data_IF_149125673607
#
_entry.id   IF_149125673607
#
_cell.length_a   1.000
_cell.length_b   1.000
_cell.length_c   1.000
_cell.angle_alpha   90.00
_cell.angle_beta   90.00
_cell.angle_gamma   90.00
#
_symmetry.space_group_name_H-M   'P 1'
#
loop_
_entity.id
_entity.type
_entity.pdbx_description
1 polymer ?
#
# COMPACT_ATOMS: atom_id res chain seq x y z
N UNK A 1 -6.08 -4.51 5.81
CA UNK A 1 -6.13 -5.87 6.75
C UNK A 1 -5.48 -5.58 7.73
N UNK A 2 -4.12 -4.96 8.13
CA UNK A 2 -3.65 -4.73 9.63
C UNK A 2 -4.30 -3.58 10.35
N UNK A 3 -4.37 -2.18 8.69
CA UNK A 3 -5.36 -1.10 9.08
C UNK A 3 -6.36 -0.94 9.40
N UNK A 4 -7.58 -2.06 9.02
CA UNK A 4 -8.74 -2.18 9.46
C UNK A 4 -8.90 -2.57 11.07
N UNK A 5 -8.00 -3.70 11.70
CA UNK A 5 -8.12 -4.24 12.46
C UNK A 5 -7.82 -3.14 13.62
N UNK A 6 -7.09 -1.73 13.44
CA UNK A 6 -6.55 -1.06 14.16
C UNK A 6 -7.36 0.49 13.90
N UNK A 7 -8.28 -0.32 13.13
CA UNK A 7 -9.16 1.02 12.78
C UNK A 7 -8.95 2.47 11.87
N UNK A 8 -7.52 2.57 11.69
CA UNK A 8 -6.85 3.30 11.04
C UNK A 8 -7.44 3.86 9.72
N UNK A 9 -6.88 5.18 9.34
CA UNK A 9 -7.70 6.12 8.05
C UNK A 9 -7.19 5.12 6.98
N UNK A 10 -7.39 5.32 5.60
CA UNK A 10 -6.88 5.15 4.75
C UNK A 10 -5.57 5.62 4.19
N UNK A 11 -5.54 6.42 4.39
CA UNK A 11 -4.50 7.84 4.52
C UNK A 11 -3.27 6.96 5.32
N UNK A 12 -3.19 6.51 6.39
CA UNK A 12 -2.23 5.90 7.12
C UNK A 12 -1.84 4.74 6.60
N UNK A 13 -2.69 3.84 5.84
CA UNK A 13 -2.22 2.61 5.23
C UNK A 13 -1.63 2.46 4.26
N UNK A 14 -2.03 3.82 3.59
CA UNK A 14 -1.72 3.59 1.80
C UNK A 14 -0.15 4.48 2.35
N UNK A 15 0.30 5.58 3.54
CA UNK A 15 1.45 6.02 3.46
C UNK A 15 2.70 4.90 4.55
N UNK A 16 1.86 4.04 5.03
CA UNK A 16 2.26 2.92 5.44
C UNK A 16 3.08 2.14 4.44
N UNK A 17 1.81 1.45 3.30
CA UNK A 17 2.85 1.04 1.84
C UNK A 17 3.82 1.32 1.45
N UNK A 18 3.46 2.99 0.99
CA UNK A 18 4.71 3.39 0.42
C UNK A 18 6.16 3.12 1.37
N UNK A 19 5.99 3.57 2.51
CA UNK A 19 7.33 3.45 3.27
C UNK A 19 7.68 1.83 3.24
N UNK A 20 6.79 0.81 3.22
CA UNK A 20 7.23 -0.38 3.04
C UNK A 20 7.74 -0.95 1.61
N UNK A 21 6.89 -0.32 0.81
CA UNK A 21 7.88 -0.36 -1.13
C UNK A 21 9.07 0.58 -0.89
N UNK A 22 9.25 1.73 -0.44
CA UNK A 22 10.45 2.46 -0.52
C UNK A 22 11.80 1.80 -0.21
N UNK A 23 11.09 0.93 0.98
CA UNK A 23 12.43 0.17 1.86
C UNK A 23 12.77 -0.91 1.12
N UNK A 24 11.81 -1.90 0.25
CA UNK A 24 12.36 -2.81 -0.54
C UNK A 24 12.49 -2.22 -2.16
N UNK A 25 12.18 -0.92 -2.35
CA UNK A 25 12.94 -0.76 -3.52
C UNK A 25 14.42 -0.39 -3.57
N UNK A 26 15.32 -0.05 -2.32
CA UNK A 26 16.31 -0.20 -2.34
C UNK A 26 17.16 -1.17 -1.54
N UNK A 27 16.19 -2.03 -1.03
CA UNK A 27 17.47 -3.05 -0.39
C UNK A 27 16.85 -5.12 -0.41
N UNK A 28 17.11 -5.72 -0.44
CA UNK A 28 16.73 -7.08 -0.65
C UNK A 28 15.72 -7.18 0.81
N UNK A 29 15.06 -8.06 0.38
CA UNK A 29 14.11 -9.16 1.44
C UNK A 29 14.95 -9.63 2.34
N UNK A 30 15.93 -9.61 2.27
CA UNK A 30 16.86 -10.73 2.95
C UNK A 30 17.32 -9.79 4.32
N UNK A 31 16.77 -8.28 4.06
CA UNK A 31 17.11 -7.44 4.85
C UNK A 31 16.36 -7.20 6.54
N UNK A 32 15.58 -6.99 6.24
CA UNK A 32 14.80 -7.31 7.12
C UNK A 32 13.47 -8.18 7.48
N UNK A 33 12.54 -9.05 7.81
CA UNK A 33 11.81 -9.77 7.60
C UNK A 33 10.75 -8.69 7.24
N UNK A 34 9.69 -8.74 6.12
CA UNK A 34 8.68 -8.53 6.33
C UNK A 34 7.73 -8.42 6.91
N UNK A 35 6.94 -9.80 7.50
CA UNK A 35 6.52 -9.67 8.83
C UNK A 35 6.65 -8.98 9.65
N UNK A 36 8.34 -8.22 9.66
CA UNK A 36 8.69 -7.58 10.90
C UNK A 36 8.52 -5.96 10.45
N UNK A 37 8.96 -6.04 8.92
CA UNK A 37 8.82 -4.30 8.27
C UNK A 37 7.17 -4.08 8.45
N UNK A 38 6.41 -5.15 8.28
CA UNK A 38 5.13 -4.67 7.92
C UNK A 38 4.37 -3.85 8.87
N UNK A 39 4.45 -4.76 10.38
CA UNK A 39 3.65 -3.86 11.59
C UNK A 39 4.61 -2.51 11.85
N UNK A 40 5.62 -2.65 11.78
CA UNK A 40 6.69 -1.04 11.79
C UNK A 40 6.49 0.19 10.75
N UNK A 41 5.92 -0.15 9.36
CA UNK A 41 6.17 0.99 9.00
C UNK A 41 4.53 1.41 9.13
N UNK A 42 3.46 0.51 9.53
CA UNK A 42 1.93 0.80 9.77
C UNK A 42 2.33 1.81 11.21
N UNK A 43 3.04 1.37 12.26
CA UNK A 43 3.44 2.29 13.20
C UNK A 43 4.13 3.41 13.35
N UNK A 44 5.32 3.52 12.57
CA UNK A 44 5.56 5.06 11.91
C UNK A 44 4.75 5.81 11.15
N UNK A 45 3.76 5.41 10.05
CA UNK A 45 3.01 6.22 9.64
C UNK A 45 1.67 6.64 10.21
N UNK A 46 1.53 5.77 11.76
CA UNK A 46 0.52 6.30 12.23
C UNK A 46 0.63 7.47 13.17
N UNK A 47 1.93 7.49 13.74
CA UNK A 47 2.83 8.59 13.98
C UNK A 47 2.56 9.88 13.19
N UNK A 48 2.82 9.94 11.89
CA UNK A 48 3.22 10.79 10.73
C UNK A 48 1.83 11.28 10.52
N UNK A 49 1.16 10.59 10.07
CA UNK A 49 -0.50 10.74 10.38
C UNK A 49 -1.16 11.43 10.98
N UNK A 50 -0.41 11.82 11.88
CA UNK A 50 -1.36 12.23 13.22
C UNK A 50 -2.71 11.43 14.09
N UNK A 51 -2.89 10.27 13.87
CA UNK A 51 -3.63 9.40 13.72
C UNK A 51 -3.92 9.36 15.32
N UNK A 52 -2.61 9.20 16.45
CA UNK A 52 -2.55 9.10 17.36
C UNK A 52 -1.10 7.57 17.84
N UNK A 53 -0.62 7.63 18.83
CA UNK A 53 0.07 6.84 19.18
C UNK A 53 -0.32 5.11 19.63
N UNK A 54 -0.52 4.31 18.49
CA UNK A 54 -1.06 3.05 18.40
C UNK A 54 0.08 2.49 19.76
N UNK A 55 -0.19 1.96 20.73
CA UNK A 55 0.09 0.69 21.35
C UNK A 55 0.86 -0.02 21.37
N UNK A 56 2.39 -0.23 21.56
CA UNK A 56 3.22 -1.45 21.17
C UNK A 56 2.45 -2.65 21.63
N UNK A 57 1.98 -2.70 22.46
CA UNK A 57 1.13 -3.90 23.10
C UNK A 57 -0.17 -4.37 22.13
N UNK A 58 -0.50 -3.61 21.48
CA UNK A 58 -1.74 -3.37 20.78
C UNK A 58 -1.46 -3.95 19.25
N UNK A 59 -0.08 -3.16 18.88
CA UNK A 59 0.27 -3.67 17.02
C UNK A 59 0.51 -4.90 17.38
N UNK A 60 1.14 -5.72 18.34
CA UNK A 60 1.84 -6.86 18.41
C UNK A 60 0.72 -7.44 18.78
N UNK A 61 -0.23 -7.65 19.49
CA UNK A 61 -1.72 -8.54 19.57
C UNK A 61 -2.48 -8.24 18.29
N UNK A 62 -2.46 -7.19 18.05
CA UNK A 62 -3.16 -7.20 16.54
C UNK A 62 -2.58 -7.91 15.46
N UNK A 63 -1.11 -7.88 15.51
CA UNK A 63 -0.46 -8.48 14.63
C UNK A 63 -0.81 -10.24 14.28
N UNK A 64 -0.69 -10.22 16.11
CA UNK A 64 -0.94 -11.97 16.29
C UNK A 64 -1.89 -12.19 15.48
N UNK A 65 -3.14 -11.98 16.48
CA UNK A 65 -4.96 -11.83 15.66
C UNK A 65 -4.50 -12.08 14.29
N UNK A 66 -3.96 -11.11 13.20
CA UNK A 66 -4.30 -11.21 12.04
C UNK A 66 -3.27 -12.17 11.66
N UNK A 67 -2.46 -12.50 11.37
CA UNK A 67 -1.59 -13.98 11.17
C UNK A 67 -2.29 -15.28 11.57
N UNK A 68 -3.11 -15.09 13.02
CA UNK A 68 -4.02 -16.51 13.09
C UNK A 68 -5.15 -16.79 12.75
N UNK A 69 -5.73 -15.28 12.39
CA UNK A 69 -7.21 -15.56 11.77
C UNK A 69 -6.93 -15.42 10.33
N UNK A 70 -6.16 -14.36 9.37
CA UNK A 70 -6.32 -13.87 8.17
C UNK A 70 -5.55 -15.39 7.45
N UNK A 71 -3.81 -14.69 7.58
CA UNK A 71 -3.04 -15.38 7.17
C UNK A 71 -2.35 -16.98 7.84
N UNK A 72 -3.35 -17.64 8.41
CA UNK A 72 -2.93 -19.06 8.59
C UNK A 72 -2.28 -19.69 7.50
N UNK A 73 -2.53 -19.92 6.45
CA UNK A 73 -2.04 -20.35 5.16
C UNK A 73 -0.84 -20.27 5.24
N UNK A 74 -0.07 -19.26 4.73
CA UNK A 74 1.02 -18.37 4.76
C UNK A 74 2.17 -18.54 5.98
N UNK A 75 1.56 -18.29 7.35
CA UNK A 75 2.68 -18.39 8.55
C UNK A 75 1.80 -19.44 9.35
N UNK A 76 2.29 -20.42 9.71
CA UNK A 76 2.43 -21.57 10.83
C UNK A 76 2.67 -21.69 11.62
N UNK A 77 3.59 -20.51 12.34
CA UNK A 77 3.78 -19.65 13.25
C UNK A 77 2.97 -18.57 13.47
N UNK A 78 3.20 -18.07 15.37
CA UNK A 78 2.73 -16.84 15.81
C UNK A 78 3.86 -16.00 15.14
N UNK A 79 3.20 -14.41 15.70
CA UNK A 79 4.13 -13.16 15.49
C UNK A 79 5.47 -13.90 16.04
N UNK A 80 6.55 -13.21 15.88
CA UNK A 80 7.67 -13.86 16.64
C UNK A 80 8.47 -12.97 17.44
N UNK A 81 7.91 -11.44 17.10
CA UNK A 81 8.59 -10.27 17.08
C UNK A 81 7.62 -9.70 18.42
N UNK A 82 8.94 -9.16 19.37
CA UNK A 82 8.17 -8.22 20.11
C UNK A 82 8.72 -6.86 19.89
N UNK A 83 8.16 -5.83 20.76
CA UNK A 83 8.28 -4.75 21.03
C UNK A 83 9.78 -4.14 20.28
N UNK A 84 10.56 -4.43 21.11
CA UNK A 84 11.98 -3.96 21.09
C UNK A 84 12.47 -4.50 19.80
N UNK A 85 11.91 -5.19 18.94
CA UNK A 85 12.57 -5.51 17.65
C UNK A 85 11.73 -4.59 16.97
N UNK A 86 10.11 -3.94 16.53
CA UNK A 86 9.65 -2.91 16.30
C UNK A 86 10.42 -1.47 16.34
N UNK A 87 10.79 -1.07 17.51
CA UNK A 87 11.60 -0.32 18.02
C UNK A 87 13.06 -0.05 17.36
N UNK A 88 13.56 -1.00 17.05
CA UNK A 88 15.12 -1.22 16.11
C UNK A 88 14.70 -1.20 14.67
N UNK A 89 13.59 -1.60 14.30
CA UNK A 89 13.00 -1.64 12.92
C UNK A 89 13.13 -0.15 12.47
N UNK A 90 12.15 0.27 13.44
CA UNK A 90 11.98 1.71 13.11
C UNK A 90 13.05 3.14 12.92
N UNK A 91 13.74 2.69 14.19
CA UNK A 91 15.34 3.62 13.74
C UNK A 91 16.06 3.40 12.51
N UNK A 92 16.00 2.32 12.21
CA UNK A 92 16.57 1.27 10.48
C UNK A 92 15.44 2.17 9.26
N UNK A 93 14.24 1.53 9.56
CA UNK A 93 13.00 2.33 8.70
C UNK A 93 13.22 3.96 8.27
N UNK A 94 13.62 4.47 9.23
CA UNK A 94 13.68 6.10 8.88
C UNK A 94 14.82 6.26 8.54
N UNK A 95 16.34 5.50 9.11
CA UNK A 95 17.49 6.05 8.19
C UNK A 95 17.14 5.53 6.40
N UNK A 96 16.37 4.37 6.10
CA UNK A 96 16.50 4.13 4.86
C UNK A 96 15.31 4.65 4.11
N UNK A 97 14.39 5.58 4.49
CA UNK A 97 13.99 6.56 4.00
C UNK A 97 14.38 7.99 4.07
N UNK A 98 15.60 8.32 3.91
CA UNK A 98 16.43 9.44 4.27
C UNK A 98 15.61 10.23 5.15
N UNK A 99 14.86 10.33 6.08
CA UNK A 99 13.96 11.01 7.29
C UNK A 99 12.74 11.53 6.47
N UNK A 100 12.10 10.98 5.12
CA UNK A 100 11.12 11.78 4.22
C UNK A 100 10.02 11.14 4.67
N UNK A 101 9.46 11.58 5.15
CA UNK A 101 8.33 10.76 5.94
C UNK A 101 6.92 11.56 5.35
N UNK A 102 6.85 12.90 5.16
CA UNK A 102 5.54 13.31 4.38
C UNK A 102 5.58 12.58 2.98
N UNK A 103 4.27 11.23 2.73
CA UNK A 103 3.79 11.48 1.44
C UNK A 103 2.57 11.28 0.89
N UNK A 104 2.66 12.01 0.18
CA UNK A 104 1.42 12.68 -0.87
C UNK A 104 0.46 11.67 -1.76
N UNK A 105 -0.54 11.71 -1.72
CA UNK A 105 -1.45 10.11 -2.17
C UNK A 105 -2.46 10.97 -3.18
N UNK A 106 -3.15 9.79 -3.79
CA UNK A 106 -4.29 10.27 -4.82
C UNK A 106 -5.33 10.45 -4.98
N UNK A 107 -6.17 10.45 -3.35
CA UNK A 107 -7.08 10.46 -2.74
C UNK A 107 -7.72 12.30 -2.63
N UNK A 108 -6.08 13.52 -2.35
CA UNK A 108 -6.79 14.97 -2.56
C UNK A 108 -6.93 14.97 -4.21
N UNK A 109 -6.23 14.83 -4.77
CA UNK A 109 -6.69 14.94 -5.89
C UNK A 109 -7.93 14.57 -6.63
N UNK A 110 -8.22 13.52 -6.47
CA UNK A 110 -9.25 12.68 -6.64
C UNK A 110 -10.71 13.58 -6.22
N UNK A 111 -10.68 13.88 -5.03
CA UNK A 111 -11.99 14.66 -4.55
C UNK A 111 -11.66 15.69 -5.04
N UNK A 112 -10.66 16.67 -5.63
CA UNK A 112 -10.76 18.17 -6.31
C UNK A 112 -10.93 17.41 -7.62
N UNK A 113 -10.48 16.50 -8.39
CA UNK A 113 -11.16 16.31 -9.94
C UNK A 113 -12.76 15.73 -10.21
N UNK A 114 -13.06 15.22 -8.84
CA UNK A 114 -14.78 14.86 -9.15
C UNK A 114 -15.39 16.41 -8.72
N UNK A 115 -14.95 17.05 -7.69
CA UNK A 115 -15.89 18.24 -7.66
C UNK A 115 -15.72 19.48 -9.11
N UNK A 116 -14.95 18.94 -9.89
CA UNK A 116 -14.64 19.98 -10.98
C UNK A 116 -15.56 19.47 -12.49
N UNK A 117 -15.31 17.56 -12.11
CA UNK A 117 -16.24 17.03 -13.22
C UNK A 117 -17.65 17.27 -12.80
N UNK A 118 -18.13 17.81 -11.64
CA UNK A 118 -19.66 17.49 -10.93
C UNK A 118 -19.69 16.23 -9.94
N UNK A 119 -20.32 16.74 -8.66
CA UNK A 119 -20.13 16.13 -7.99
C UNK A 119 -20.78 14.51 -8.23
N UNK A 120 -20.30 13.46 -7.76
CA UNK A 120 -20.76 12.24 -8.47
C UNK A 120 -20.37 11.03 -6.89
N UNK A 121 -21.09 10.66 -6.71
CA UNK A 121 -20.77 9.52 -5.37
C UNK A 121 -20.34 8.36 -5.81
N UNK A 122 -21.31 7.55 -6.86
CA UNK A 122 -20.77 6.52 -7.39
C UNK A 122 -19.14 6.03 -8.19
N UNK A 123 -19.10 7.59 -8.55
CA UNK A 123 -17.44 7.73 -9.43
C UNK A 123 -16.78 7.94 -8.70
N UNK A 124 -16.95 8.55 -7.22
CA UNK A 124 -15.87 8.80 -6.46
C UNK A 124 -15.95 7.37 -5.59
N UNK A 125 -16.50 6.62 -5.22
CA UNK A 125 -17.11 5.87 -4.36
C UNK A 125 -15.49 4.56 -5.35
N UNK A 126 -15.99 4.43 -6.77
CA UNK A 126 -14.97 3.45 -7.32
C UNK A 126 -14.02 3.96 -7.57
N UNK A 127 -13.75 5.01 -8.13
CA UNK A 127 -12.44 5.75 -8.45
C UNK A 127 -11.59 5.64 -7.04
N UNK A 128 -12.17 5.83 -6.11
CA UNK A 128 -11.76 5.59 -4.27
C UNK A 128 -11.28 4.39 -4.41
N UNK A 129 -11.76 3.48 -4.37
CA UNK A 129 -11.65 1.66 -4.72
C UNK A 129 -10.41 1.54 -5.72
N UNK A 130 -10.78 1.80 -6.52
CA UNK A 130 -9.36 1.97 -7.78
C UNK A 130 -7.81 1.97 -7.34
N UNK A 131 -7.81 3.52 -6.58
CA UNK A 131 -6.76 4.08 -6.04
C UNK A 131 -6.58 2.94 -4.94
N UNK A 132 -7.31 3.09 -4.17
CA UNK A 132 -6.66 1.89 -3.03
C UNK A 132 -6.30 0.04 -3.68
N UNK A 133 -6.76 -0.20 -4.58
CA UNK A 133 -6.47 -1.31 -5.95
C UNK A 133 -4.53 -0.86 -6.16
N UNK A 134 -4.95 0.21 -6.79
CA UNK A 134 -3.40 0.74 -7.53
C UNK A 134 -2.17 0.41 -6.30
N UNK A 135 -2.43 0.53 -5.27
CA UNK A 135 -1.05 0.31 -3.87
C UNK A 135 -0.44 -1.17 -4.32
N UNK A 136 -1.39 -1.99 -4.86
CA UNK A 136 -0.62 -3.71 -5.05
C UNK A 136 0.29 -3.15 -6.03
N UNK A 137 0.67 -2.21 -7.13
CA UNK A 137 1.41 -2.15 -8.23
C UNK A 137 2.35 -1.03 -7.31
N UNK A 138 3.19 -0.88 -8.20
CA UNK A 138 4.54 0.10 -8.23
C UNK A 138 4.10 1.40 -8.58
N UNK A 139 2.80 1.82 -9.04
CA UNK A 139 2.64 3.45 -9.73
C UNK A 139 2.96 4.14 -8.78
N UNK A 140 2.65 4.13 -7.19
CA UNK A 140 2.76 4.77 -6.28
C UNK A 140 4.34 5.51 -6.34
N UNK A 141 5.55 4.47 -6.50
CA UNK A 141 6.92 5.28 -6.58
C UNK A 141 7.25 5.66 -7.93
N UNK A 142 6.63 5.20 -8.98
CA UNK A 142 6.86 5.75 -10.74
C UNK A 142 6.19 7.19 -10.71
N UNK A 143 4.69 7.16 -10.14
CA UNK A 143 4.08 8.43 -11.18
C UNK A 143 3.47 8.98 -9.95
N UNK A 144 3.48 10.49 -10.65
CA UNK A 144 2.59 11.64 -9.55
C UNK A 144 1.41 11.11 -8.65
N UNK A 145 1.30 11.62 -7.69
CA UNK A 145 -0.10 10.86 -7.09
C UNK A 145 -1.68 11.73 -8.51
N UNK A 146 -1.52 12.94 -8.55
CA UNK A 146 -2.47 13.28 -9.07
C UNK A 146 -2.74 12.78 -10.81
N UNK A 147 -1.69 11.96 -11.09
CA UNK A 147 -1.62 11.43 -12.69
C UNK A 147 -2.56 9.80 -12.05
N UNK A 148 -2.13 9.43 -11.62
CA UNK A 148 -2.39 7.87 -10.28
C UNK A 148 -3.92 8.54 -10.40
N UNK A 149 -4.32 9.99 -9.70
CA UNK A 149 -6.31 9.65 -9.56
C UNK A 149 -6.33 10.15 -10.45
N UNK A 150 -6.00 11.08 -11.58
CA UNK A 150 -6.61 10.83 -13.16
C UNK A 150 -6.61 9.34 -13.68
N UNK A 151 -5.66 8.78 -13.44
CA UNK A 151 -5.85 7.13 -14.33
C UNK A 151 -6.63 6.30 -13.97
N UNK A 152 -6.77 6.44 -12.29
CA UNK A 152 -8.36 5.57 -11.68
C UNK A 152 -9.36 6.08 -11.94
N UNK A 153 -9.67 7.62 -12.07
CA UNK A 153 -11.12 8.16 -12.39
C UNK A 153 -11.47 7.81 -14.04
N UNK A 154 -9.86 7.53 -15.24
CA UNK A 154 -10.21 7.07 -16.56
C UNK A 154 -11.04 5.80 -16.25
N UNK A 155 -10.43 4.65 -15.52
CA UNK A 155 -11.13 3.52 -15.36
C UNK A 155 -12.19 3.70 -14.94
N UNK A 156 -12.60 4.18 -13.60
CA UNK A 156 -13.95 4.26 -13.10
C UNK A 156 -15.06 4.94 -14.23
N UNK A 157 -14.59 5.82 -14.91
CA UNK A 157 -15.46 6.45 -16.06
C UNK A 157 -16.10 5.20 -17.21
N UNK A 158 -14.92 4.32 -17.54
CA UNK A 158 -15.08 3.27 -18.73
C UNK A 158 -15.85 2.31 -17.72
N UNK A 159 -15.72 1.57 -16.60
CA UNK A 159 -16.73 0.58 -15.84
C UNK A 159 -17.98 1.10 -15.58
N UNK A 160 -18.18 2.37 -15.52
CA UNK A 160 -19.51 3.25 -15.05
C UNK A 160 -20.07 3.27 -16.26
N UNK A 161 -19.34 3.45 -17.66
CA UNK A 161 -19.96 3.85 -19.15
C UNK A 161 -20.43 5.90 -18.74
N UNK A 162 -19.81 6.30 -18.42
CA UNK A 162 -19.55 7.51 -18.05
C UNK A 162 -19.08 8.52 -19.38
N UNK A 163 -19.43 9.36 -20.04
CA UNK A 163 -18.62 10.08 -21.11
C UNK A 163 -18.08 11.46 -20.93
N UNK A 164 -17.03 11.11 -20.28
CA UNK A 164 -15.75 12.64 -19.97
C UNK A 164 -15.01 12.97 -21.05
N UNK A 165 -14.81 12.08 -22.22
CA UNK A 165 -13.91 12.77 -22.84
C UNK A 165 -13.79 14.08 -22.99
N UNK A 166 -14.58 14.72 -23.16
CA UNK A 166 -13.84 16.81 -23.82
C UNK A 166 -13.40 16.98 -22.14
N UNK A 167 -13.89 16.60 -21.18
CA UNK A 167 -13.50 17.02 -19.82
C UNK A 167 -12.00 16.49 -19.23
N UNK A 168 -11.66 15.29 -19.88
CA UNK A 168 -10.36 14.52 -19.93
C UNK A 168 -9.33 15.69 -21.21
N UNK A 169 -9.79 15.92 -22.35
CA UNK A 169 -9.08 16.64 -23.19
C UNK A 169 -8.56 17.61 -22.98
N UNK A 170 -9.37 18.76 -21.97
CA UNK A 170 -9.33 20.08 -21.46
C UNK A 170 -7.79 19.66 -20.28
N UNK A 171 -7.68 18.26 -19.80
CA UNK A 171 -6.69 18.31 -18.30
C UNK A 171 -5.29 18.82 -19.48
N UNK A 172 -4.71 19.57 -18.59
CA UNK A 172 -3.05 19.97 -19.21
C UNK A 172 -2.24 18.99 -18.25
N UNK A 173 -2.04 17.42 -18.62
CA UNK A 173 -1.66 16.36 -17.78
C UNK A 173 -1.51 15.47 -19.16
N UNK A 174 0.01 14.38 -19.21
CA UNK A 174 0.42 13.81 -20.32
C UNK A 174 -0.46 12.82 -20.48
N UNK A 175 -1.20 12.65 -21.44
CA UNK A 175 -2.58 11.51 -22.10
C UNK A 175 -0.95 10.01 -21.71
N UNK A 176 -0.13 9.92 -22.10
CA UNK A 176 0.13 8.96 -22.21
C UNK A 176 0.72 8.06 -20.85
N UNK A 177 1.33 9.09 -20.18
CA UNK A 177 1.36 8.40 -18.65
C UNK A 177 0.35 8.36 -17.86
N UNK A 178 -0.86 9.15 -18.17
CA UNK A 178 -2.10 8.26 -17.79
C UNK A 178 -2.62 6.86 -18.13
N UNK A 179 -2.51 6.81 -19.40
CA UNK A 179 -2.19 5.12 -20.44
C UNK A 179 -1.13 4.35 -19.97
N UNK A 180 -0.33 4.71 -19.60
CA UNK A 180 0.65 3.75 -18.86
C UNK A 180 0.02 2.96 -17.80
N UNK A 181 -0.65 4.33 -16.33
CA UNK A 181 -0.76 4.00 -15.35
C UNK A 181 -2.18 3.06 -15.45
N UNK A 182 -3.05 3.43 -16.03
CA UNK A 182 -4.46 2.21 -16.32
C UNK A 182 -3.93 1.18 -16.91
N UNK A 183 -2.93 1.16 -17.91
CA UNK A 183 -2.62 -0.07 -18.10
C UNK A 183 -1.84 -1.28 -17.01
N UNK A 184 -1.20 -0.38 -16.32
CA UNK A 184 -0.57 -0.96 -14.98
C UNK A 184 -1.76 -1.71 -13.73
N UNK A 185 -2.88 -0.84 -13.78
CA UNK A 185 -3.99 -1.68 -12.65
C UNK A 185 -4.64 -2.32 -13.64
N UNK A 186 -5.31 -2.45 -14.93
CA UNK A 186 -5.42 -3.32 -15.51
C UNK A 186 -5.26 -4.21 -15.43
N UNK A 187 -3.66 -4.39 -15.89
CA UNK A 187 -3.28 -5.81 -15.84
C UNK A 187 -2.83 -6.19 -14.29
N UNK A 188 -3.10 -5.29 -13.16
CA UNK A 188 -3.02 -5.90 -12.13
C UNK A 188 -4.84 -6.68 -12.02
N UNK A 189 -5.71 -6.55 -12.22
CA UNK A 189 -6.83 -6.81 -12.50
C UNK A 189 -6.96 -8.39 -13.16
N UNK A 190 -5.98 -8.24 -13.64
CA UNK A 190 -5.96 -9.17 -15.09
C UNK A 190 -5.08 -10.61 -14.68
N UNK A 191 -4.49 -10.03 -13.68
CA UNK A 191 -3.47 -11.08 -12.98
C UNK A 191 -4.60 -11.43 -11.51
N UNK A 192 -4.86 -10.74 -10.79
CA UNK A 192 -5.97 -11.17 -9.79
C UNK A 192 -6.96 -11.83 -9.67
N UNK A 193 -7.30 -12.09 -11.30
CA UNK A 193 -8.17 -12.88 -11.47
C UNK A 193 -7.69 -14.63 -11.45
N UNK A 194 -6.42 -14.93 -11.88
CA UNK A 194 -5.87 -16.11 -11.94
C UNK A 194 -4.56 -16.55 -10.66
N UNK A 195 -4.59 -15.55 -9.95
CA UNK A 195 -3.80 -16.02 -8.90
C UNK A 195 -4.45 -16.07 -7.62
N UNK A 196 -3.98 -17.73 -6.78
CA UNK A 196 -4.25 -17.90 -5.57
C UNK A 196 -3.99 -17.38 -4.59
N UNK A 197 -3.78 -16.75 -3.77
CA UNK A 197 -3.23 -16.19 -2.61
C UNK A 197 -3.08 -17.71 -1.59
N UNK A 198 -4.18 -17.83 -1.45
CA UNK A 198 -4.18 -19.03 -0.15
C UNK A 198 -3.21 -20.16 -0.34
N UNK A 199 -3.50 -20.91 -2.19
CA UNK A 199 -2.51 -21.71 -2.28
C UNK A 199 -1.32 -21.41 -2.83
N UNK A 200 -0.77 -20.25 -3.36
CA UNK A 200 0.37 -19.83 -4.00
C UNK A 200 1.34 -19.32 -3.04
N UNK A 201 0.81 -18.59 -1.98
CA UNK A 201 1.79 -17.78 -0.86
C UNK A 201 2.85 -18.83 -0.22
N UNK A 202 2.60 -19.99 0.23
CA UNK A 202 3.60 -20.73 1.22
C UNK A 202 4.51 -20.86 0.49
N UNK A 203 4.56 -21.79 -0.82
CA UNK A 203 5.47 -21.71 -2.07
C UNK A 203 6.61 -20.71 -2.17
N UNK A 204 6.04 -19.71 -2.19
CA UNK A 204 6.34 -18.40 -2.71
C UNK A 204 7.25 -17.44 -1.46
N UNK A 205 6.86 -17.59 0.18
CA UNK A 205 7.40 -17.26 0.96
C UNK A 205 8.64 -18.27 1.43
N UNK A 206 8.32 -19.51 1.02
CA UNK A 206 9.54 -20.51 1.19
C UNK A 206 10.79 -20.40 0.40
N UNK A 207 10.76 -19.70 -0.80
CA UNK A 207 11.42 -19.06 -1.89
C UNK A 207 12.23 -18.20 -1.73
N UNK A 208 11.41 -16.93 -0.51
CA UNK A 208 11.80 -16.09 -0.26
C UNK A 208 13.93 -16.13 0.60
N UNK A 209 14.16 -15.32 0.28
CA UNK A 209 15.98 -15.45 0.70
C UNK A 209 15.81 -14.66 1.97
N UNK A 210 16.16 -15.68 2.99
CA UNK A 210 16.50 -15.57 4.45
C UNK A 210 17.46 -14.63 4.87
N UNK A 211 17.39 -13.53 6.07
CA UNK A 211 18.39 -13.23 6.67
C UNK A 211 19.62 -14.24 7.16
N UNK A 212 20.66 -14.01 6.68
CA UNK A 212 21.92 -14.72 7.13
C UNK A 212 22.42 -14.37 9.05
N UNK A 213 22.03 -15.81 9.51
CA UNK A 213 22.24 -15.47 10.97
C UNK A 213 23.47 -15.07 11.43
N UNK A 214 23.79 -13.92 12.33
CA UNK A 214 25.11 -13.65 12.32
C UNK A 214 25.89 -15.30 13.44
N UNK A 215 27.10 -15.60 12.50
CA UNK A 215 27.53 -16.40 13.61
C UNK A 215 27.83 -16.52 14.45
N UNK A 216 27.18 -17.15 15.35
CA UNK A 216 27.14 -17.41 16.60
C UNK A 216 28.88 -17.75 17.13
N UNK A 217 29.30 -16.72 17.93
CA UNK A 217 30.46 -16.13 18.41
C UNK A 217 30.69 -17.16 19.84
#
# INVERSE_FOLDING_TARGET
>A
MIGEQLKLRQQVVATATVYFKRFYARNSLKCIDPLLLAPTTVFLASKVEEFGVISNSRLISTMGNVIKNKFSYAYSQEFPYRTNHILECEFYLLEHLDCCLIVYQPYRPLLTLIQDVGPDDQLLMLAWRIINDSLRTDVCLLYPPYQIAIGCLQIACVILQKDLKSWFAELNADMEKIQEIARYIINLYELWKKYDEKNEMPAILAKMPKPKAAPQR
#
